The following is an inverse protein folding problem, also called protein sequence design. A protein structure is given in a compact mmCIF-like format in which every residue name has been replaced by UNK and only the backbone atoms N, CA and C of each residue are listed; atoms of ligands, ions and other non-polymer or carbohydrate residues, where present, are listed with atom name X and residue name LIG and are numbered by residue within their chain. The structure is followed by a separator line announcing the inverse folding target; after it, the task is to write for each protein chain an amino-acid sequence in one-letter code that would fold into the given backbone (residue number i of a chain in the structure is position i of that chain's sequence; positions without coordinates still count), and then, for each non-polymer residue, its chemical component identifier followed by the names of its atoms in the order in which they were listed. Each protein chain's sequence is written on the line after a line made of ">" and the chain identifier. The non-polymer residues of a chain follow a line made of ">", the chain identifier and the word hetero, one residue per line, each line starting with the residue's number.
data_IF_628235840105
#
_entry.id   IF_628235840105
#
_cell.length_a   1.000
_cell.length_b   1.000
_cell.length_c   1.000
_cell.angle_alpha   90.00
_cell.angle_beta   90.00
_cell.angle_gamma   90.00
#
_symmetry.space_group_name_H-M   'P 1'
#
loop_
_entity.id
_entity.type
_entity.pdbx_description
1 polymer ?
#
# COMPACT_ATOMS: atom_id res chain seq x y z
N UNK A 1 -9.12 0.99 6.09
CA UNK A 1 -8.34 0.15 5.17
C UNK A 1 -6.57 0.32 5.71
N UNK A 2 -6.13 1.64 5.51
CA UNK A 2 -4.33 1.49 5.88
C UNK A 2 -3.95 1.35 7.24
N UNK A 3 -4.69 2.30 8.42
CA UNK A 3 -4.73 2.19 9.62
C UNK A 3 -4.81 1.08 10.06
N UNK A 4 -5.24 -0.01 9.60
CA UNK A 4 -5.46 -1.18 10.06
C UNK A 4 -4.45 -1.99 9.42
N UNK A 5 -3.65 -1.83 8.45
CA UNK A 5 -2.65 -2.37 7.79
C UNK A 5 -1.47 -2.11 8.80
N UNK A 6 -1.26 -0.64 9.00
CA UNK A 6 -0.31 0.12 9.94
C UNK A 6 -0.22 -0.62 11.44
N UNK A 7 -1.29 -0.28 12.07
CA UNK A 7 -1.64 -1.18 13.05
C UNK A 7 -0.74 -2.39 13.67
N UNK A 8 -1.10 -3.35 12.28
CA UNK A 8 -1.10 -4.69 12.16
C UNK A 8 0.59 -4.86 12.44
N UNK A 9 1.14 -3.90 11.51
CA UNK A 9 2.45 -3.98 10.97
C UNK A 9 3.35 -3.77 12.27
N UNK A 10 3.20 -2.79 12.99
CA UNK A 10 3.17 -1.92 14.18
C UNK A 10 3.12 -2.89 15.00
N UNK A 11 2.41 -3.38 15.34
CA UNK A 11 2.12 -4.37 16.40
C UNK A 11 2.64 -5.59 16.19
N UNK A 12 3.11 -5.87 15.13
CA UNK A 12 4.48 -7.40 14.85
C UNK A 12 5.95 -6.27 14.68
N UNK A 13 5.72 -5.25 15.39
CA UNK A 13 7.47 -4.77 15.36
C UNK A 13 8.07 -4.61 14.22
N UNK A 14 7.21 -4.08 12.89
CA UNK A 14 8.03 -3.33 11.50
C UNK A 14 7.14 -2.21 11.43
N UNK A 15 8.08 -1.51 10.39
CA UNK A 15 7.64 -0.68 10.46
C UNK A 15 6.81 0.03 8.66
N UNK A 16 6.02 1.05 8.59
CA UNK A 16 5.46 1.22 7.08
C UNK A 16 5.88 2.59 6.97
N UNK A 17 6.61 2.39 5.62
CA UNK A 17 6.88 3.83 4.58
C UNK A 17 6.19 4.54 4.64
N UNK A 18 5.96 5.50 4.60
CA UNK A 18 5.32 7.01 4.25
C UNK A 18 5.56 7.78 3.10
N UNK A 19 6.29 7.21 2.27
CA UNK A 19 6.63 8.42 1.03
C UNK A 19 5.98 7.84 0.10
N UNK A 20 5.70 6.90 -0.05
CA UNK A 20 4.95 6.01 -0.94
C UNK A 20 3.41 5.35 -0.75
N UNK A 21 2.57 5.61 -1.34
CA UNK A 21 1.12 5.31 -1.29
C UNK A 21 0.85 4.44 -2.46
N UNK A 22 -0.45 3.84 -1.78
CA UNK A 22 -0.79 3.10 -3.03
C UNK A 22 -2.15 4.58 -4.10
N UNK A 23 -2.60 4.26 -4.86
CA UNK A 23 -3.45 5.13 -5.84
C UNK A 23 -4.31 4.65 -6.52
N UNK A 24 -5.61 5.42 -7.04
CA UNK A 24 -6.29 4.80 -7.85
C UNK A 24 -5.59 4.15 -9.22
N UNK A 25 -6.85 3.31 -9.86
CA UNK A 25 -6.39 2.54 -11.12
C UNK A 25 -7.39 2.76 -12.34
N UNK A 26 -7.18 2.97 -13.09
CA UNK A 26 -8.24 3.14 -14.14
C UNK A 26 -7.75 3.53 -15.46
N UNK A 27 -8.11 4.51 -16.44
CA UNK A 27 -7.85 4.91 -17.77
C UNK A 27 -6.35 4.97 -17.62
N UNK A 28 -5.67 5.47 -16.46
CA UNK A 28 -4.36 5.60 -16.07
C UNK A 28 -3.95 4.53 -14.93
N UNK A 29 -2.43 4.18 -14.94
CA UNK A 29 -1.93 3.19 -14.37
C UNK A 29 -1.78 4.11 -12.72
N UNK A 30 -2.09 5.64 -12.64
CA UNK A 30 -2.49 5.93 -11.51
C UNK A 30 -3.02 6.92 -11.44
N UNK A 31 -3.71 7.06 -10.61
CA UNK A 31 -4.98 7.94 -10.34
C UNK A 31 -5.27 8.27 -9.03
N UNK A 32 -6.26 9.49 -9.15
CA UNK A 32 -6.87 9.69 -7.73
C UNK A 32 -7.88 8.79 -7.27
N UNK A 33 -7.61 8.27 -6.01
CA UNK A 33 -7.12 8.69 -5.26
C UNK A 33 -5.83 8.30 -4.34
N UNK A 34 -5.20 9.06 -3.62
CA UNK A 34 -3.91 8.36 -2.44
C UNK A 34 -4.44 7.42 -1.82
N UNK A 35 -3.97 6.33 -1.63
CA UNK A 35 -4.08 5.40 -0.93
C UNK A 35 -2.80 4.96 0.44
N UNK A 36 -3.08 6.01 1.46
CA UNK A 36 -2.09 6.20 2.14
C UNK A 36 -2.02 5.27 3.23
N UNK A 37 -0.82 4.00 3.50
CA UNK A 37 -0.52 3.37 4.49
C UNK A 37 -0.41 3.69 5.74
N UNK A 38 -0.79 5.25 6.38
CA UNK A 38 -0.49 5.42 7.07
C UNK A 38 -1.56 7.01 8.10
N UNK A 39 -1.71 7.41 8.77
CA UNK A 39 -2.44 8.41 8.97
C UNK A 39 -3.42 8.26 10.27
N UNK A 40 -4.55 9.15 10.63
CA UNK A 40 -5.88 8.99 11.61
C UNK A 40 -6.47 8.36 10.66
N UNK A 41 -7.19 7.29 11.45
CA UNK A 41 -8.84 6.44 11.15
C UNK A 41 -9.53 7.49 10.99
N UNK A 42 -10.68 6.89 10.50
CA UNK A 42 -11.96 8.02 9.55
C UNK A 42 -11.74 9.06 8.60
N UNK A 43 -10.76 9.25 8.66
CA UNK A 43 -10.10 10.54 7.16
C UNK A 43 -9.18 10.24 6.17
N UNK A 44 -9.85 11.01 4.98
CA UNK A 44 -9.00 10.91 3.70
C UNK A 44 -10.14 10.86 2.67
N UNK A 45 -9.97 10.36 1.43
CA UNK A 45 -11.00 10.46 0.63
C UNK A 45 -12.08 9.14 0.94
N UNK A 46 -13.58 9.20 0.64
CA UNK A 46 -14.60 8.32 0.88
C UNK A 46 -13.95 7.60 -0.36
N UNK A 47 -14.21 5.78 0.04
CA UNK A 47 -14.15 4.97 -1.10
C UNK A 47 -15.61 4.67 -1.40
N UNK A 48 -15.96 4.36 -2.95
CA UNK A 48 -17.04 3.88 -3.36
C UNK A 48 -17.17 3.16 -4.00
N UNK A 49 -18.18 2.02 -4.06
CA UNK A 49 -18.41 1.45 -4.94
C UNK A 49 -18.10 1.71 -6.47
N UNK A 50 -17.23 0.74 -7.52
CA UNK A 50 -16.63 0.59 -8.73
C UNK A 50 -15.09 1.24 -8.78
N UNK A 51 -15.39 1.73 -7.39
CA UNK A 51 -13.35 2.34 -7.55
C UNK A 51 -12.39 1.05 -7.91
N UNK A 52 -11.23 1.52 -8.53
CA UNK A 52 -10.31 0.17 -8.26
C UNK A 52 -9.36 1.13 -7.79
N UNK A 53 -8.46 0.13 -6.73
CA UNK A 53 -7.41 0.83 -5.95
C UNK A 53 -6.21 -0.26 -6.10
N UNK A 54 -4.89 0.46 -5.96
CA UNK A 54 -3.61 -0.64 -5.93
C UNK A 54 -3.37 -0.36 -4.33
N UNK A 55 -3.46 -1.40 -3.99
CA UNK A 55 -3.48 -1.28 -2.17
C UNK A 55 -1.59 -1.51 -1.80
N UNK A 56 -0.67 -1.12 -1.51
CA UNK A 56 0.60 -1.21 -1.98
C UNK A 56 1.70 -0.65 -0.70
N UNK A 57 1.65 -1.77 0.47
CA UNK A 57 2.29 -1.38 1.58
C UNK A 57 3.72 -1.68 1.32
N UNK A 58 4.44 -0.86 1.56
CA UNK A 58 6.02 -1.19 1.69
C UNK A 58 6.49 -1.31 3.55
N UNK A 59 6.99 -2.53 4.04
CA UNK A 59 7.43 -2.54 5.42
C UNK A 59 8.84 -2.79 5.60
N UNK A 60 9.12 -2.23 6.69
CA UNK A 60 10.62 -2.40 7.15
C UNK A 60 10.82 -2.70 8.11
N UNK A 61 11.83 -3.81 8.27
CA UNK A 61 12.43 -4.59 9.67
C UNK A 61 12.52 -3.53 10.42
N UNK A 62 13.50 -2.34 9.98
CA UNK A 62 13.84 -1.01 11.32
C UNK A 62 12.60 0.00 11.30
N UNK A 63 13.94 1.17 10.89
CA UNK A 63 12.89 2.36 10.83
C UNK A 63 11.88 2.23 9.69
N UNK A 64 11.19 3.56 9.56
CA UNK A 64 10.27 3.64 8.12
C UNK A 64 10.91 4.58 7.49
N UNK A 65 12.24 5.36 7.69
CA UNK A 65 12.37 6.02 6.65
C UNK A 65 13.42 5.23 5.79
N UNK A 66 13.30 5.84 4.36
CA UNK A 66 14.10 5.47 2.96
C UNK A 66 14.85 6.62 2.60
N UNK A 67 15.92 6.37 1.38
CA UNK A 67 16.39 6.62 0.41
C UNK A 67 16.41 6.47 -0.72
N UNK A 68 16.67 7.05 -1.70
CA UNK A 68 16.80 6.75 -2.92
C UNK A 68 17.71 7.23 -3.59
N UNK A 69 18.07 5.96 -4.30
CA UNK A 69 19.82 6.00 -4.85
C UNK A 69 19.70 6.90 -6.50
N UNK A 70 21.12 7.83 -6.40
CA UNK A 70 21.72 8.56 -7.40
C UNK A 70 20.95 8.08 -8.69
N UNK A 71 20.47 6.95 -8.97
CA UNK A 71 20.16 6.28 -9.94
C UNK A 71 18.36 6.97 -10.19
N UNK A 72 17.98 7.90 -9.26
CA UNK A 72 16.46 7.83 -9.25
C UNK A 72 15.27 7.00 -9.17
N UNK A 73 15.86 5.83 -9.21
CA UNK A 73 15.03 4.50 -8.89
C UNK A 73 14.86 3.13 -7.71
N UNK A 74 16.20 3.48 -7.47
CA UNK A 74 16.40 2.38 -6.70
C UNK A 74 15.96 2.79 -5.40
N UNK A 75 15.20 2.11 -4.23
CA UNK A 75 14.61 2.77 -3.16
C UNK A 75 15.14 1.80 -1.88
N UNK A 76 16.03 2.38 -0.81
CA UNK A 76 16.41 1.34 0.32
C UNK A 76 16.11 1.85 1.21
N UNK A 77 16.33 1.16 2.52
CA UNK A 77 16.00 1.91 3.82
C UNK A 77 16.73 2.77 4.74
N UNK A 78 16.42 3.40 5.16
CA UNK A 78 17.87 4.06 5.55
C UNK A 78 18.72 3.82 6.50
N UNK A 79 18.05 2.79 7.62
CA UNK A 79 19.13 2.24 8.38
C UNK A 79 19.22 0.99 8.40
N UNK A 80 19.43 0.95 6.88
CA UNK A 80 19.98 -0.44 5.99
C UNK A 80 19.14 -1.97 6.68
N UNK A 81 18.17 -1.96 7.19
CA UNK A 81 17.42 -3.33 7.43
C UNK A 81 16.55 -3.86 6.11
N UNK A 82 16.12 -5.15 6.18
CA UNK A 82 15.24 -5.54 4.90
C UNK A 82 14.08 -4.94 5.46
N UNK A 83 13.59 -4.73 3.77
CA UNK A 83 11.93 -4.65 3.33
C UNK A 83 11.49 -5.59 2.45
N UNK A 84 9.95 -5.11 2.92
CA UNK A 84 9.06 -6.23 2.04
C UNK A 84 8.55 -4.97 1.42
N UNK A 85 8.05 -5.51 -0.23
CA UNK A 85 6.78 -4.27 -0.74
C UNK A 85 5.39 -5.72 -1.20
N UNK A 86 4.80 -5.45 -1.20
CA UNK A 86 3.33 -6.27 -1.55
C UNK A 86 2.35 -5.09 -1.86
N UNK A 87 1.89 -5.75 -3.17
CA UNK A 87 0.60 -4.69 -3.98
C UNK A 87 -0.29 -5.91 -4.05
N UNK A 88 -1.82 -5.30 -4.55
CA UNK A 88 -2.86 -6.22 -5.42
C UNK A 88 -3.42 -4.40 -5.55
N UNK A 89 -4.28 -5.16 -6.79
CA UNK A 89 -5.21 -4.01 -7.24
C UNK A 89 -6.72 -4.90 -6.88
N UNK A 90 -7.42 -3.80 -6.54
CA UNK A 90 -8.60 -3.87 -5.40
C UNK A 90 -9.88 -3.33 -5.90
N UNK A 91 -11.04 -4.17 -6.06
CA UNK A 91 -12.07 -3.53 -6.68
C UNK A 91 -13.07 -3.02 -5.23
N UNK A 92 -13.52 -2.01 -4.72
CA UNK A 92 -14.47 -1.46 -3.50
C UNK A 92 -16.21 -1.69 -4.12
N UNK A 93 -16.83 -2.79 -3.42
CA UNK A 93 -18.03 -3.12 -3.53
C UNK A 93 -18.78 -2.11 -2.13
N UNK A 94 -19.80 -2.83 -2.56
CA UNK A 94 -21.33 -2.38 -1.21
C UNK A 94 -21.11 -2.99 0.25
N UNK A 95 -20.40 -4.64 -0.12
CA UNK A 95 -20.09 -5.48 0.79
C UNK A 95 -18.24 -5.11 1.05
N UNK A 96 -17.55 -6.56 1.31
CA UNK A 96 -16.45 -7.08 0.69
C UNK A 96 -15.59 -6.63 0.02
N UNK A 97 -14.30 -5.84 -0.13
CA UNK A 97 -13.43 -5.53 -1.51
C UNK A 97 -13.01 -6.39 -1.90
N UNK A 98 -13.21 -6.98 -3.39
CA UNK A 98 -12.39 -8.01 -4.60
C UNK A 98 -11.28 -7.63 -4.93
N UNK A 99 -10.25 -8.82 -4.10
CA UNK A 99 -8.90 -8.34 -4.88
C UNK A 99 -8.61 -9.26 -6.67
N UNK A 100 -8.62 -7.98 -7.33
CA UNK A 100 -8.38 -8.61 -8.86
C UNK A 100 -7.56 -9.60 -9.23
N UNK A 101 -6.10 -8.87 -8.86
CA UNK A 101 -4.76 -9.62 -9.11
C UNK A 101 -4.77 -11.48 -8.22
N UNK A 102 -5.54 -12.11 -8.59
CA UNK A 102 -5.29 -13.21 -8.37
C UNK A 102 -5.13 -13.91 -10.02
N UNK A 103 -4.33 -15.19 -9.07
CA UNK A 103 -4.46 -16.18 -10.48
C UNK A 103 -5.55 -17.25 -11.00
N UNK A 104 -5.65 -17.84 -12.28
CA UNK A 104 -6.83 -18.61 -11.98
C UNK A 104 -6.82 -19.60 -11.24
N UNK A 105 -6.20 -20.22 -10.30
CA UNK A 105 -6.34 -21.03 -9.03
C UNK A 105 -6.24 -19.85 -7.85
N UNK A 106 -6.47 -18.83 -8.07
CA UNK A 106 -7.04 -18.19 -6.45
C UNK A 106 -6.30 -17.79 -5.87
N UNK A 107 -4.56 -17.48 -6.42
CA UNK A 107 -3.29 -17.67 -5.43
C UNK A 107 -3.11 -16.26 -5.65
N UNK A 108 -2.98 -15.45 -4.59
CA UNK A 108 -2.40 -13.90 -4.74
C UNK A 108 -1.49 -13.89 -5.52
N UNK A 109 -1.14 -13.16 -6.42
CA UNK A 109 0.12 -12.62 -7.49
C UNK A 109 1.10 -11.57 -6.46
#
# INVERSE_FOLDING_TARGET
>A
MCIRDRAYVEANGFSVVRDYVGHGVGAKLHEAPEVRNFGPAGHGPRLLPGMTLAVEPMVNVGDWQIRVLPDGWTVKTLDGSLAAHYENTILITEGDAEVLTVTEDGAYV
#
